data_IF_594237683237
#
_entry.id   IF_594237683237
#
_cell.length_a   1.000
_cell.length_b   1.000
_cell.length_c   1.000
_cell.angle_alpha   90.00
_cell.angle_beta   90.00
_cell.angle_gamma   90.00
#
_symmetry.space_group_name_H-M   'P 1'
#
loop_
_entity.id
_entity.type
_entity.pdbx_description
1 polymer ?
#
# COMPACT_ATOMS: atom_id res chain seq x y z
N UNK A 1 -5.22 -16.90 -2.58
CA UNK A 1 -5.15 -15.60 -3.82
C UNK A 1 -4.87 -14.54 -2.93
N UNK A 2 -6.64 -13.91 -2.29
CA UNK A 2 -6.31 -12.74 -1.71
C UNK A 2 -5.34 -12.01 -1.23
N UNK A 3 -4.33 -12.84 -0.38
CA UNK A 3 -3.87 -12.90 0.46
C UNK A 3 -2.57 -12.16 -0.13
N UNK A 4 -1.99 -12.87 -1.28
CA UNK A 4 -0.92 -11.96 -2.42
C UNK A 4 -1.21 -10.67 -2.92
N UNK A 5 -2.58 -10.42 -2.93
CA UNK A 5 -3.21 -9.22 -3.84
C UNK A 5 -2.93 -7.76 -1.95
N UNK A 6 -3.28 -8.42 -0.98
CA UNK A 6 -2.93 -7.43 0.39
C UNK A 6 -0.98 -6.99 0.44
N UNK A 7 -0.48 -8.27 0.57
CA UNK A 7 0.77 -8.17 0.49
C UNK A 7 1.34 -7.12 -0.83
N UNK A 8 0.76 -7.39 -2.28
CA UNK A 8 1.18 -6.30 -2.95
C UNK A 8 0.60 -4.82 -2.87
N UNK A 9 -0.52 -4.58 -2.58
CA UNK A 9 -0.79 -3.22 -2.14
C UNK A 9 0.08 -2.77 -1.08
N UNK A 10 0.22 -3.92 -0.22
CA UNK A 10 1.46 -3.12 0.89
C UNK A 10 2.79 -2.98 0.81
N UNK A 11 3.30 -3.33 -0.43
CA UNK A 11 4.29 -3.26 -1.09
C UNK A 11 4.31 -2.25 -1.76
N UNK A 12 3.65 -1.82 -2.70
CA UNK A 12 3.58 -0.70 -3.39
C UNK A 12 3.56 0.75 -2.70
N UNK A 13 2.64 0.46 -1.53
CA UNK A 13 3.02 1.82 -0.92
C UNK A 13 4.09 1.82 0.00
N UNK A 14 4.62 1.08 0.29
CA UNK A 14 6.20 0.93 0.88
C UNK A 14 7.05 1.24 -0.17
N UNK A 15 6.99 1.25 -1.02
CA UNK A 15 7.83 1.40 -2.53
C UNK A 15 7.26 2.85 -2.80
N UNK A 16 6.50 3.38 -2.59
CA UNK A 16 5.84 4.76 -3.12
C UNK A 16 5.44 4.55 -5.07
N UNK A 17 5.24 3.32 -4.81
CA UNK A 17 4.82 2.83 -6.40
C UNK A 17 3.34 3.26 -6.63
N UNK A 18 2.72 4.52 -6.66
CA UNK A 18 1.54 4.20 -7.40
C UNK A 18 0.85 3.50 -8.11
N UNK A 19 1.77 2.95 -9.35
CA UNK A 19 1.59 2.06 -10.75
C UNK A 19 1.37 1.18 -9.92
N UNK A 20 2.04 0.49 -9.41
CA UNK A 20 1.91 -0.94 -8.58
C UNK A 20 0.45 -0.64 -8.23
N UNK A 21 0.66 0.24 -6.94
CA UNK A 21 -0.90 0.04 -6.15
C UNK A 21 -2.16 0.21 -7.32
N UNK A 22 -2.25 0.92 -8.26
CA UNK A 22 -3.66 1.06 -9.57
C UNK A 22 -3.81 -0.20 -9.98
N UNK A 23 -2.26 -0.90 -10.54
CA UNK A 23 -2.42 -2.65 -10.93
C UNK A 23 -3.29 -3.60 -9.80
N UNK A 24 -2.52 -3.51 -8.37
CA UNK A 24 -2.89 -4.31 -7.46
C UNK A 24 -4.28 -4.23 -7.08
N UNK A 25 -4.94 -2.81 -7.43
CA UNK A 25 -6.26 -2.23 -6.69
C UNK A 25 -7.44 -2.92 -8.24
N UNK A 26 -6.51 -2.77 -9.20
CA UNK A 26 -7.60 -3.39 -10.53
C UNK A 26 -7.83 -5.34 -10.69
N UNK A 27 -6.64 -5.46 -10.34
CA UNK A 27 -6.54 -7.34 -10.04
C UNK A 27 -7.31 -7.26 -9.05
N UNK A 28 -7.32 -6.83 -7.95
CA UNK A 28 -8.21 -7.23 -6.84
C UNK A 28 -9.98 -7.11 -6.86
N UNK A 29 -10.22 -5.62 -7.85
CA UNK A 29 -11.74 -5.86 -8.63
C UNK A 29 -11.74 -6.84 -9.40
N UNK A 30 -11.00 -7.26 -10.30
CA UNK A 30 -11.38 -8.24 -11.31
C UNK A 30 -11.48 -9.72 -10.92
N UNK A 31 -11.02 -9.83 -9.97
CA UNK A 31 -11.06 -11.41 -9.12
C UNK A 31 -12.34 -11.31 -8.21
N UNK A 32 -12.90 -10.60 -7.90
CA UNK A 32 -14.00 -10.11 -6.87
C UNK A 32 -13.64 -9.73 -6.01
N UNK A 33 -12.49 -9.02 -5.40
CA UNK A 33 -12.73 -8.84 -4.40
C UNK A 33 -13.22 -7.68 -3.80
N UNK A 34 -13.70 -7.06 -2.89
CA UNK A 34 -14.44 -6.09 -2.20
C UNK A 34 -13.33 -4.68 -2.18
N UNK A 35 -13.32 -4.04 -2.73
CA UNK A 35 -12.45 -2.79 -2.88
C UNK A 35 -12.01 -2.20 -1.55
N UNK A 36 -13.16 -2.39 -0.62
CA UNK A 36 -13.25 -1.86 0.99
C UNK A 36 -11.88 -2.85 1.83
N UNK A 37 -12.53 -3.72 1.76
CA UNK A 37 -11.22 -5.00 2.31
C UNK A 37 -10.25 -4.51 1.50
N UNK A 38 -9.47 -4.02 0.27
CA UNK A 38 -8.15 -4.37 -0.29
C UNK A 38 -7.87 -3.06 0.20
N UNK A 39 -8.60 -1.86 0.53
CA UNK A 39 -7.77 -0.34 1.06
C UNK A 39 -7.80 -1.29 3.00
N UNK A 40 -8.72 -1.62 3.48
CA UNK A 40 -8.73 -1.82 4.98
C UNK A 40 -7.14 -2.67 4.98
N UNK A 41 -6.84 -4.14 4.73
CA UNK A 41 -6.13 -4.85 4.73
C UNK A 41 -4.94 -4.51 3.97
N UNK A 42 -5.07 -4.26 2.76
CA UNK A 42 -3.65 -3.83 1.65
C UNK A 42 -2.68 -2.11 2.41
N UNK A 43 -3.81 -1.58 1.21
CA UNK A 43 -3.46 0.01 1.53
C UNK A 43 -2.98 0.40 2.76
N UNK A 44 -4.36 0.77 3.85
CA UNK A 44 -4.58 0.97 5.25
C UNK A 44 -2.70 0.07 6.09
N UNK A 45 -2.73 -0.73 6.03
CA UNK A 45 -1.40 -1.20 6.64
C UNK A 45 -0.15 -1.09 5.99
N UNK A 46 -0.16 -0.55 5.18
CA UNK A 46 0.72 0.02 4.08
C UNK A 46 1.43 1.33 4.48
N UNK A 47 0.79 2.24 5.01
CA UNK A 47 0.95 3.85 5.63
C UNK A 47 1.21 3.38 6.79
N UNK A 48 0.29 2.69 7.39
CA UNK A 48 0.82 2.32 9.09
C UNK A 48 2.25 2.02 9.20
N UNK A 49 2.59 1.47 8.45
CA UNK A 49 3.91 0.80 8.32
C UNK A 49 5.48 1.54 7.99
N UNK A 50 5.21 2.37 6.63
CA UNK A 50 5.56 4.01 6.17
C UNK A 50 5.67 4.83 7.68
N UNK A 51 4.81 5.00 8.40
CA UNK A 51 4.87 5.47 9.46
C UNK A 51 5.19 5.21 10.77
N UNK A 52 5.53 3.79 10.93
CA UNK A 52 5.99 3.21 11.75
C UNK A 52 7.79 2.93 11.65
N UNK A 53 8.01 3.03 10.64
CA UNK A 53 9.18 3.19 9.99
C UNK A 53 9.97 4.61 10.06
N UNK A 54 8.75 5.69 9.82
CA UNK A 54 9.09 7.21 9.62
C UNK A 54 9.28 7.60 11.42
N UNK A 55 8.64 6.98 12.13
CA UNK A 55 8.43 7.13 13.70
C UNK A 55 9.87 6.67 14.37
N UNK A 56 10.25 5.19 13.44
CA UNK A 56 11.52 4.72 14.45
C UNK A 56 12.92 5.17 13.81
N UNK A 57 12.61 6.32 13.22
CA UNK A 57 13.73 7.24 12.54
C UNK A 57 14.79 6.41 11.08
N UNK A 58 13.83 5.61 10.72
CA UNK A 58 14.23 4.87 9.43
C UNK A 58 14.47 5.00 8.49
N UNK A 59 13.52 5.52 8.43
CA UNK A 59 12.28 6.76 6.98
C UNK A 59 12.76 8.21 7.17
N UNK A 60 13.20 8.72 5.92
CA UNK A 60 13.69 10.39 6.24
C UNK A 60 12.08 11.10 5.18
N UNK A 61 11.61 12.52 5.82
CA UNK A 61 10.85 12.75 5.90
C UNK A 61 10.42 12.87 4.27
N UNK A 62 11.16 12.77 3.37
CA UNK A 62 10.98 13.22 1.76
C UNK A 62 10.40 11.54 1.13
N UNK A 63 10.76 10.67 1.52
CA UNK A 63 10.29 8.98 1.56
C UNK A 63 8.99 8.99 2.12
N UNK A 64 8.74 9.34 3.42
CA UNK A 64 7.09 9.64 3.61
C UNK A 64 5.97 10.23 2.74
N UNK A 65 6.23 11.56 2.58
CA UNK A 65 5.56 12.31 1.49
C UNK A 65 5.39 11.75 0.02
N UNK A 66 6.49 10.82 -0.28
CA UNK A 66 6.45 9.77 -1.39
C UNK A 66 5.55 8.96 -1.53
N UNK A 67 5.43 8.41 -0.27
CA UNK A 67 4.63 6.88 -0.28
C UNK A 67 3.15 7.51 0.08
N UNK A 68 2.90 8.64 0.38
CA UNK A 68 1.61 9.27 0.81
C UNK A 68 0.92 9.57 -0.46
N UNK A 69 1.90 10.26 -1.89
CA UNK A 69 0.89 10.60 -2.78
C UNK A 69 0.95 9.24 -3.52
N UNK A 70 1.42 7.68 -3.14
CA UNK A 70 1.22 6.50 -3.73
C UNK A 70 -0.55 5.76 -3.45
N UNK A 71 -0.89 6.74 -2.62
CA UNK A 71 -2.56 6.28 -2.00
C UNK A 71 -3.50 6.87 -3.20
#
# INVERSE_FOLDING_TARGET
MTEKLFEDALEAILKGDAEKAAQVAKQGIDEGLDPLELMEKGFVPGINKVGDLFESGRLFLPALIYSSMAM
#
